data_IF_666777502228
#
_entry.id   IF_666777502228
#
_cell.length_a   1.000
_cell.length_b   1.000
_cell.length_c   1.000
_cell.angle_alpha   90.00
_cell.angle_beta   90.00
_cell.angle_gamma   90.00
#
_symmetry.space_group_name_H-M   'P 1'
#
loop_
_entity.id
_entity.type
_entity.pdbx_description
1 polymer ?
#
# COMPACT_ATOMS: atom_id res chain seq x y z
N UNK A 1 -27.55 -0.91 11.60
CA UNK A 1 -25.55 -0.47 11.36
C UNK A 1 -25.47 -2.36 11.04
N UNK A 2 -24.54 -1.80 9.57
CA UNK A 2 -23.68 -3.49 10.28
C UNK A 2 -22.39 -3.55 10.61
N UNK A 3 -21.80 -4.57 11.07
CA UNK A 3 -20.22 -4.61 12.33
C UNK A 3 -19.35 -3.78 11.15
N UNK A 4 -18.22 -3.72 11.35
CA UNK A 4 -17.10 -3.31 11.06
C UNK A 4 -16.10 -4.47 10.11
N UNK A 5 -16.85 -5.60 10.43
CA UNK A 5 -16.38 -6.87 9.62
C UNK A 5 -17.24 -7.09 8.71
N UNK A 6 -18.04 -6.11 8.15
CA UNK A 6 -19.03 -6.04 6.90
C UNK A 6 -18.07 -5.31 5.81
N UNK A 7 -17.06 -4.21 6.29
CA UNK A 7 -16.21 -3.73 4.72
C UNK A 7 -14.70 -4.73 4.53
N UNK A 8 -14.25 -4.65 3.08
CA UNK A 8 -14.04 -5.62 2.27
C UNK A 8 -12.23 -5.70 2.71
N UNK A 9 -11.45 -6.40 2.20
CA UNK A 9 -10.23 -7.42 2.98
C UNK A 9 -9.72 -6.44 3.13
N UNK A 10 -9.36 -5.26 3.49
CA UNK A 10 -8.08 -4.86 3.13
C UNK A 10 -7.52 -3.64 4.21
N UNK A 11 -7.72 -3.88 5.18
CA UNK A 11 -7.23 -2.84 6.30
C UNK A 11 -6.81 -3.42 7.20
N UNK A 12 -5.70 -2.23 7.88
CA UNK A 12 -5.04 -3.09 8.95
C UNK A 12 -4.96 -1.57 10.59
N UNK A 13 -5.28 -2.25 11.58
CA UNK A 13 -5.74 -1.45 12.97
C UNK A 13 -4.24 -1.38 13.65
N UNK A 14 -3.97 -0.36 14.18
CA UNK A 14 -3.43 -0.25 15.83
C UNK A 14 -4.57 -0.07 16.33
N UNK A 15 -4.23 -0.90 18.35
CA UNK A 15 -4.98 -0.10 19.13
C UNK A 15 -4.52 1.08 20.01
N UNK A 16 -3.89 1.92 19.40
CA UNK A 16 -3.52 3.06 19.12
C UNK A 16 -4.74 3.97 17.84
N UNK A 17 -5.92 4.76 17.99
CA UNK A 17 -6.63 4.89 17.20
C UNK A 17 -6.58 4.74 15.50
N UNK A 18 -5.76 4.45 15.25
CA UNK A 18 -5.14 4.45 13.19
C UNK A 18 -5.28 3.31 12.71
N UNK A 19 -5.61 3.90 11.30
CA UNK A 19 -5.97 2.75 10.37
C UNK A 19 -5.09 2.92 8.99
N UNK A 20 -4.30 2.15 8.71
CA UNK A 20 -3.53 1.76 7.98
C UNK A 20 -3.98 1.49 6.78
N UNK A 21 -4.14 1.51 6.19
CA UNK A 21 -4.71 1.02 3.99
C UNK A 21 -4.11 1.11 3.20
N UNK A 22 -4.06 -0.44 2.55
CA UNK A 22 -3.86 -0.62 1.46
C UNK A 22 -4.95 -0.06 0.28
N UNK A 23 -4.37 -0.15 -1.26
CA UNK A 23 -5.40 0.14 -2.39
C UNK A 23 -6.75 -0.74 -2.26
N UNK A 24 -7.78 -0.34 -3.02
CA UNK A 24 -9.06 -0.82 -2.71
C UNK A 24 -8.59 -1.99 -3.83
N UNK A 25 -9.44 -3.44 -3.81
CA UNK A 25 -9.29 -4.69 -4.47
C UNK A 25 -9.36 -4.31 -5.80
N UNK A 26 -8.35 -4.75 -6.62
CA UNK A 26 -7.86 -4.16 -8.26
C UNK A 26 -7.36 -3.41 -8.35
N UNK A 27 -7.63 -2.23 -7.58
CA UNK A 27 -6.87 -0.65 -7.97
C UNK A 27 -5.39 -0.96 -8.44
N UNK A 28 -4.72 -1.73 -7.24
CA UNK A 28 -3.25 -1.82 -7.20
C UNK A 28 -2.92 -2.59 -8.85
N UNK A 29 -3.54 -3.75 -9.33
CA UNK A 29 -3.61 -5.05 -10.07
C UNK A 29 -4.17 -3.74 -11.80
N UNK A 30 -4.34 -2.70 -12.06
CA UNK A 30 -4.93 -1.88 -12.85
C UNK A 30 -3.63 -0.78 -13.03
N UNK A 31 -3.24 -0.55 -11.79
CA UNK A 31 -1.73 0.73 -12.08
C UNK A 31 -0.98 -0.23 -12.35
N UNK A 32 -0.29 -0.80 -11.54
CA UNK A 32 0.81 -2.08 -12.13
C UNK A 32 1.14 -3.44 -12.92
N UNK A 33 0.25 -4.91 -12.57
CA UNK A 33 0.03 -6.31 -13.32
C UNK A 33 -0.57 -6.93 -12.13
N UNK A 34 -1.32 -7.51 -12.99
CA UNK A 34 -2.07 -8.42 -12.22
C UNK A 34 -1.66 -9.59 -11.90
N UNK A 35 -1.18 -9.62 -10.79
CA UNK A 35 -0.83 -10.87 -9.76
C UNK A 35 -1.12 -12.34 -10.05
N UNK A 36 -2.34 -12.41 -10.72
CA UNK A 36 -2.47 -13.63 -10.97
C UNK A 36 -2.76 -14.19 -12.08
N UNK A 37 -3.36 -13.27 -13.55
CA UNK A 37 -3.63 -13.38 -14.87
C UNK A 37 -2.49 -12.86 -15.35
N UNK A 38 -1.72 -11.93 -15.26
CA UNK A 38 -0.84 -11.31 -15.61
C UNK A 38 -1.03 -10.53 -16.63
N UNK A 39 -2.05 -9.71 -17.06
CA UNK A 39 -2.85 -8.97 -17.70
C UNK A 39 -2.04 -7.35 -17.29
N UNK A 40 -1.58 -6.64 -17.86
CA UNK A 40 -0.62 -5.58 -18.22
C UNK A 40 -1.55 -3.98 -17.38
N UNK A 41 -1.38 -4.13 -16.37
CA UNK A 41 -1.43 -2.39 -16.04
C UNK A 41 -1.01 -1.30 -16.58
N UNK A 42 -1.10 0.15 -16.09
CA UNK A 42 -0.78 0.90 -16.42
C UNK A 42 0.84 0.75 -16.47
N UNK A 43 1.43 0.84 -15.61
CA UNK A 43 2.94 0.31 -15.08
C UNK A 43 3.85 -0.94 -16.38
N UNK A 44 3.14 -1.83 -16.34
CA UNK A 44 3.31 -2.53 -17.27
C UNK A 44 3.31 -2.14 -18.70
N UNK A 45 1.87 -2.01 -19.44
CA UNK A 45 2.07 -1.20 -20.60
C UNK A 45 3.43 -0.01 -20.77
N UNK A 46 3.23 0.84 -19.49
CA UNK A 46 4.30 1.82 -20.03
C UNK A 46 5.57 1.50 -20.41
N UNK A 47 6.05 0.43 -19.48
CA UNK A 47 7.13 -0.31 -19.87
C UNK A 47 7.46 -0.67 -20.99
N UNK A 48 6.16 -1.10 -21.76
CA UNK A 48 6.79 -1.62 -23.16
C UNK A 48 6.28 -0.96 -24.04
N UNK A 49 5.93 0.30 -23.58
CA UNK A 49 5.23 1.06 -24.79
C UNK A 49 6.53 1.56 -25.69
N UNK A 50 6.50 1.33 -26.80
CA UNK A 50 7.29 2.11 -28.00
C UNK A 50 6.86 2.84 -28.83
N UNK A 51 5.18 2.99 -28.66
CA UNK A 51 4.66 3.97 -29.68
C UNK A 51 2.99 4.05 -29.55
N UNK A 52 2.52 2.84 -28.92
CA UNK A 52 1.15 3.31 -29.17
C UNK A 52 0.53 3.55 -27.78
N UNK A 53 0.82 4.37 -27.21
CA UNK A 53 0.28 5.03 -25.89
C UNK A 53 -0.41 4.42 -25.20
N UNK A 54 -1.02 2.41 -24.85
CA UNK A 54 -1.81 1.77 -24.77
C UNK A 54 -1.94 2.09 -22.77
N UNK A 55 -0.93 2.53 -22.43
CA UNK A 55 -0.99 3.53 -20.46
C UNK A 55 -2.05 3.72 -20.67
N UNK A 56 -2.23 5.17 -21.38
CA UNK A 56 -2.92 6.40 -21.47
C UNK A 56 -4.81 5.47 -21.59
N UNK A 57 -4.98 4.93 -22.10
CA UNK A 57 -6.28 4.02 -22.43
C UNK A 57 -6.46 3.50 -20.70
N UNK A 58 -5.23 2.56 -20.13
CA UNK A 58 -5.18 2.13 -19.06
C UNK A 58 -5.20 3.35 -17.85
N UNK A 59 -4.95 3.91 -17.40
CA UNK A 59 -4.73 4.96 -16.80
C UNK A 59 -6.31 5.94 -16.64
N UNK A 60 -6.35 6.13 -17.80
CA UNK A 60 -8.36 6.46 -17.98
C UNK A 60 -9.25 5.43 -17.37
N UNK A 61 -8.66 4.16 -17.99
CA UNK A 61 -10.20 3.33 -17.27
C UNK A 61 -9.88 3.06 -15.93
N UNK A 62 -8.93 3.75 -14.77
CA UNK A 62 -8.13 3.51 -13.00
C UNK A 62 -8.71 5.17 -13.06
N UNK A 63 -9.50 5.88 -13.78
CA UNK A 63 -9.88 7.34 -12.95
C UNK A 63 -11.27 6.96 -13.37
N UNK A 64 -11.81 6.05 -14.41
CA UNK A 64 -13.12 6.00 -14.33
C UNK A 64 -13.85 4.79 -13.28
N UNK A 65 -12.81 4.01 -12.72
CA UNK A 65 -13.12 3.48 -11.86
C UNK A 65 -13.21 3.55 -10.20
N UNK A 66 -12.34 4.83 -10.00
CA UNK A 66 -12.11 6.01 -9.09
C UNK A 66 -13.10 6.99 -8.52
N UNK A 67 -13.45 7.16 -9.98
CA UNK A 67 -14.50 8.41 -9.95
C UNK A 67 -14.93 9.67 -9.11
N UNK A 68 -13.33 10.23 -8.13
CA UNK A 68 -13.70 10.94 -7.54
C UNK A 68 -13.03 12.09 -7.56
N UNK A 69 -13.24 13.21 -7.21
CA UNK A 69 -12.32 14.67 -7.95
C UNK A 69 -11.08 14.84 -6.74
N UNK A 70 -11.08 14.14 -6.13
CA UNK A 70 -9.66 14.36 -5.20
C UNK A 70 -8.74 13.62 -5.75
N UNK A 71 -8.72 12.17 -6.75
CA UNK A 71 -8.02 11.48 -7.20
C UNK A 71 -7.69 12.04 -8.67
N UNK A 72 -8.62 13.27 -9.07
CA UNK A 72 -8.74 13.67 -10.92
C UNK A 72 -7.45 14.38 -11.13
N UNK A 73 -6.90 14.82 -9.64
CA UNK A 73 -6.15 16.24 -9.98
C UNK A 73 -4.45 15.28 -10.04
N UNK A 74 -4.54 13.93 -9.14
CA UNK A 74 -3.02 12.93 -9.07
C UNK A 74 -3.32 12.07 -10.11
N UNK A 75 -4.36 11.80 -10.56
CA UNK A 75 -4.48 10.95 -12.10
C UNK A 75 -4.06 11.87 -13.14
N UNK A 76 -4.34 12.99 -13.35
CA UNK A 76 -4.09 13.98 -14.50
C UNK A 76 -2.21 14.35 -14.10
N UNK A 77 -2.40 14.72 -12.97
CA UNK A 77 -0.01 15.32 -12.74
C UNK A 77 0.12 13.56 -13.01
N UNK A 78 -0.23 12.67 -12.51
CA UNK A 78 0.72 11.14 -13.00
C UNK A 78 0.74 11.11 -14.86
N UNK A 79 -0.75 11.40 -15.26
CA UNK A 79 -0.67 11.26 -16.71
C UNK A 79 0.69 12.62 -17.11
N UNK A 80 0.36 13.53 -16.45
CA UNK A 80 1.58 14.69 -17.66
C UNK A 80 3.00 14.28 -17.21
N UNK A 81 3.04 13.58 -16.02
CA UNK A 81 4.55 13.11 -15.23
C UNK A 81 4.97 11.47 -16.38
N UNK A 82 4.28 11.06 -16.88
CA UNK A 82 4.56 9.93 -17.60
C UNK A 82 4.83 10.63 -18.87
N UNK A 83 3.86 11.08 -19.56
CA UNK A 83 4.25 11.91 -20.61
C UNK A 83 5.92 12.66 -20.85
N UNK A 84 6.16 13.47 -19.60
CA UNK A 84 7.17 13.65 -19.88
C UNK A 84 8.37 13.06 -19.49
N UNK A 85 8.08 11.84 -18.89
CA UNK A 85 9.14 11.24 -18.80
C UNK A 85 9.53 10.53 -20.14
N UNK A 86 8.70 10.16 -20.93
CA UNK A 86 8.59 9.69 -22.54
C UNK A 86 9.52 10.71 -23.31
N UNK A 87 8.89 11.84 -22.73
CA UNK A 87 9.48 13.00 -24.04
C UNK A 87 11.36 12.81 -23.55
N UNK A 88 11.75 12.41 -22.18
CA UNK A 88 12.85 12.87 -21.59
C UNK A 88 13.50 11.65 -22.02
N UNK A 89 13.12 10.42 -22.15
CA UNK A 89 13.54 9.11 -22.76
C UNK A 89 13.83 8.87 -24.45
N UNK A 90 13.10 9.83 -24.61
CA UNK A 90 13.26 10.07 -26.52
C UNK A 90 14.92 11.00 -26.82
N UNK A 91 15.35 11.77 -25.65
CA UNK A 91 16.77 11.84 -26.05
C UNK A 91 17.77 11.12 -25.91
N UNK A 92 18.69 11.18 -26.04
CA UNK A 92 19.56 9.12 -26.06
C UNK A 92 20.24 9.23 -25.27
N UNK A 93 20.40 10.11 -23.83
CA UNK A 93 21.34 10.32 -22.89
C UNK A 93 20.53 10.08 -21.57
N UNK A 94 18.66 10.07 -21.37
CA UNK A 94 17.82 9.18 -20.71
C UNK A 94 17.44 7.97 -21.00
N UNK A 95 17.65 6.46 -19.94
CA UNK A 95 16.72 5.30 -20.30
C UNK A 95 15.90 5.54 -19.60
N UNK A 96 14.43 4.74 -19.92
CA UNK A 96 13.59 4.68 -19.40
C UNK A 96 13.67 3.82 -18.04
N UNK A 97 14.62 2.59 -18.43
CA UNK A 97 14.58 1.82 -17.28
C UNK A 97 15.09 2.22 -15.99
N UNK A 98 15.69 3.11 -16.27
CA UNK A 98 16.48 4.30 -15.32
C UNK A 98 15.42 4.75 -13.81
N UNK A 99 14.32 4.89 -14.35
CA UNK A 99 13.02 5.75 -13.89
C UNK A 99 12.19 4.52 -13.54
N UNK A 100 11.73 3.70 -14.26
CA UNK A 100 10.69 2.41 -13.94
C UNK A 100 10.24 1.84 -12.38
N UNK A 101 11.57 1.63 -11.79
CA UNK A 101 11.08 1.93 -10.18
C UNK A 101 10.75 3.27 -9.40
N UNK A 102 11.04 4.52 -9.98
CA UNK A 102 10.25 5.43 -9.38
C UNK A 102 8.49 5.67 -9.82
N UNK A 103 8.39 5.22 -11.32
CA UNK A 103 7.24 5.01 -11.85
C UNK A 103 6.26 3.82 -10.59
N UNK A 104 6.52 3.24 -10.44
CA UNK A 104 6.08 1.87 -10.15
C UNK A 104 5.56 2.34 -8.49
N UNK A 105 6.63 3.14 -8.06
CA UNK A 105 6.26 3.72 -6.41
C UNK A 105 5.05 5.14 -6.54
N UNK A 106 5.07 5.38 -7.64
CA UNK A 106 4.08 6.91 -7.87
C UNK A 106 2.96 6.17 -8.64
N UNK A 107 2.54 5.24 -9.07
CA UNK A 107 1.17 4.26 -9.35
C UNK A 107 0.87 3.68 -8.11
N UNK A 108 2.04 2.94 -7.32
CA UNK A 108 1.39 2.52 -5.80
C UNK A 108 0.97 3.32 -5.00
N UNK A 109 1.42 4.38 -5.12
CA UNK A 109 0.92 5.60 -3.46
C UNK A 109 -0.40 6.33 -4.51
N UNK A 110 -0.69 6.28 -5.62
CA UNK A 110 -2.14 7.12 -6.23
C UNK A 110 -2.82 5.95 -5.95
N UNK A 111 -2.94 4.53 -5.85
CA UNK A 111 -4.38 3.69 -5.27
C UNK A 111 -4.54 3.92 -4.06
N UNK A 112 -3.62 4.44 -2.77
CA UNK A 112 -3.42 4.18 -1.49
C UNK A 112 -3.89 4.94 -1.21
N UNK A 113 -3.47 6.10 -1.80
CA UNK A 113 -3.68 7.81 -1.66
C UNK A 113 -5.72 7.83 -1.96
N UNK A 114 -6.14 7.23 -2.83
CA UNK A 114 -7.66 7.12 -3.23
C UNK A 114 -8.56 6.03 -1.86
N UNK A 115 -7.86 5.06 -1.70
CA UNK A 115 -8.43 4.27 -0.47
C UNK A 115 -8.18 5.08 0.89
N UNK A 116 -7.36 5.36 0.76
CA UNK A 116 -7.25 6.20 2.32
C UNK A 116 -8.01 7.46 2.29
N UNK A 117 -8.12 8.39 1.18
CA UNK A 117 -9.38 9.50 1.37
C UNK A 117 -10.67 8.60 0.98
N UNK A 118 -11.02 8.22 0.48
CA UNK A 118 -12.77 7.43 0.58
C UNK A 118 -12.52 6.84 1.88
N UNK A 119 -11.64 6.17 2.16
CA UNK A 119 -12.27 5.69 3.88
C UNK A 119 -12.46 6.67 5.13
N UNK A 120 -11.43 7.68 4.59
CA UNK A 120 -12.00 9.47 5.81
C UNK A 120 -13.33 9.89 5.40
N UNK A 121 -13.97 9.29 4.24
CA UNK A 121 -15.77 9.77 4.58
C UNK A 121 -15.90 9.45 5.62
N UNK A 122 -15.90 8.46 6.27
CA UNK A 122 -16.92 7.85 7.51
C UNK A 122 -16.90 9.17 8.38
N UNK A 123 -15.99 10.43 7.87
CA UNK A 123 -16.89 11.20 8.60
C UNK A 123 -18.31 11.57 8.42
N UNK A 124 -18.56 11.14 7.22
CA UNK A 124 -20.31 11.29 6.94
C UNK A 124 -21.20 10.12 7.71
N UNK A 125 -20.54 9.24 8.44
CA UNK A 125 -20.94 8.58 9.51
C UNK A 125 -21.12 9.14 11.01
N UNK A 126 -20.11 10.25 10.97
CA UNK A 126 -19.58 10.81 12.53
C UNK A 126 -18.65 10.49 12.93
N UNK A 127 -17.79 9.71 12.61
CA UNK A 127 -16.46 9.33 12.86
C UNK A 127 -15.43 10.29 12.72
N UNK A 128 -14.66 10.99 13.55
CA UNK A 128 -13.67 11.46 13.43
C UNK A 128 -12.41 11.66 12.84
N UNK A 129 -12.62 10.67 11.60
CA UNK A 129 -11.24 10.10 10.59
C UNK A 129 -10.75 11.76 9.83
N UNK A 130 -8.97 11.55 9.94
CA UNK A 130 -8.29 12.04 9.20
C UNK A 130 -7.51 11.50 8.55
N UNK A 131 -7.71 11.99 7.09
CA UNK A 131 -6.32 11.71 6.11
C UNK A 131 -5.01 11.72 6.46
N UNK A 132 -4.44 10.89 5.93
CA UNK A 132 -3.11 11.21 6.59
C UNK A 132 -2.24 10.11 5.58
N UNK A 133 -1.63 11.63 4.65
CA UNK A 133 -0.78 10.93 3.17
C UNK A 133 0.44 10.83 3.37
N UNK A 134 0.96 10.09 3.35
CA UNK A 134 2.66 9.22 3.35
C UNK A 134 2.80 8.92 1.85
N UNK A 135 2.15 9.08 0.72
CA UNK A 135 2.94 8.71 -0.35
C UNK A 135 3.82 9.67 -0.99
N UNK A 136 3.36 10.65 -0.30
CA UNK A 136 5.00 12.10 -1.02
C UNK A 136 4.89 12.62 -2.26
N UNK A 137 2.90 13.01 -2.27
CA UNK A 137 2.86 13.69 -3.60
C UNK A 137 3.41 15.09 -3.55
N UNK A 138 3.70 15.75 -4.49
CA UNK A 138 4.86 16.49 -4.91
C UNK A 138 5.46 17.23 -3.78
N UNK A 139 5.88 15.91 -2.84
CA UNK A 139 6.76 15.80 -1.60
C UNK A 139 8.16 15.82 -1.92
N UNK A 140 8.96 16.44 -1.08
CA UNK A 140 10.57 16.18 -1.25
C UNK A 140 10.80 14.72 -0.90
N UNK A 141 11.77 14.02 -1.49
CA UNK A 141 12.31 12.67 -1.58
C UNK A 141 13.03 12.25 -0.24
N UNK A 142 13.98 13.36 0.06
CA UNK A 142 14.67 13.72 1.01
C UNK A 142 14.47 13.47 2.61
N UNK A 143 13.53 11.89 3.04
CA UNK A 143 13.42 11.48 4.39
C UNK A 143 13.43 10.72 4.49
N UNK A 144 13.80 9.71 5.76
CA UNK A 144 13.79 8.25 6.21
C UNK A 144 12.12 8.11 6.21
N UNK A 145 11.81 6.88 6.19
CA UNK A 145 10.58 6.19 6.62
C UNK A 145 9.96 6.59 7.97
N UNK A 146 10.84 6.95 9.20
CA UNK A 146 10.17 7.18 10.33
C UNK A 146 9.66 8.83 10.19
N UNK A 147 10.92 9.85 9.90
CA UNK A 147 10.20 11.18 9.12
C UNK A 147 9.37 11.47 8.51
N UNK A 148 9.12 10.52 7.57
CA UNK A 148 7.49 10.42 6.72
C UNK A 148 6.32 10.33 7.62
N UNK A 149 6.43 9.14 8.52
CA UNK A 149 5.57 8.92 9.24
C UNK A 149 5.09 10.15 10.84
N UNK A 150 6.40 10.31 10.95
CA UNK A 150 6.61 11.64 11.73
C UNK A 150 5.60 12.71 11.28
N UNK A 151 6.06 13.55 10.12
CA UNK A 151 5.69 14.48 9.33
C UNK A 151 4.16 14.24 9.09
N UNK A 152 3.61 13.17 8.85
CA UNK A 152 2.45 12.80 8.52
C UNK A 152 1.51 12.71 9.42
N UNK A 153 1.90 12.06 10.51
CA UNK A 153 1.52 12.05 12.03
C UNK A 153 1.28 13.42 12.85
N UNK A 154 2.28 14.84 12.22
CA UNK A 154 2.23 15.94 12.74
C UNK A 154 0.67 16.56 13.24
N UNK A 155 0.72 16.80 14.58
CA UNK A 155 -0.97 17.48 15.24
C UNK A 155 -1.54 16.30 15.34
N UNK A 156 -1.61 15.32 14.57
CA UNK A 156 -2.78 14.27 15.00
C UNK A 156 -2.75 13.88 16.27
N UNK A 157 -3.97 13.76 16.86
CA UNK A 157 -4.83 13.26 18.11
C UNK A 157 -5.11 12.29 18.10
N UNK A 158 -4.64 11.21 18.61
CA UNK A 158 -4.64 9.85 18.13
C UNK A 158 -5.84 9.30 19.43
N UNK A 159 -5.94 10.16 20.50
CA UNK A 159 -6.96 9.96 21.37
C UNK A 159 -8.25 10.25 21.29
N UNK A 160 -8.38 11.38 20.04
CA UNK A 160 -9.87 11.59 19.94
C UNK A 160 -10.16 11.67 18.01
N UNK A 161 -9.15 11.81 17.61
CA UNK A 161 -8.76 11.29 15.76
C UNK A 161 -9.00 9.87 15.36
N UNK A 162 -9.38 9.25 14.08
CA UNK A 162 -9.16 8.20 13.68
C UNK A 162 -8.07 8.28 12.18
N UNK A 163 -6.63 8.84 12.05
CA UNK A 163 -5.79 8.59 10.97
C UNK A 163 -6.09 7.97 10.62
N UNK A 164 -5.97 7.85 8.86
CA UNK A 164 -6.59 7.06 8.11
C UNK A 164 -5.11 7.22 7.03
N UNK A 165 -4.03 6.54 7.16
CA UNK A 165 -2.67 6.28 6.62
C UNK A 165 -2.58 5.73 5.53
N UNK A 166 -2.11 6.21 4.11
CA UNK A 166 -1.83 5.44 3.24
C UNK A 166 -0.39 4.34 3.30
N UNK A 167 -0.41 2.97 3.15
CA UNK A 167 -0.39 2.14 3.27
C UNK A 167 1.79 2.36 2.41
N UNK A 168 1.69 2.81 1.24
CA UNK A 168 2.91 3.57 0.60
C UNK A 168 3.88 4.39 1.11
N UNK A 169 4.25 4.26 1.57
CA UNK A 169 5.23 5.93 2.16
C UNK A 169 6.30 5.97 1.57
N UNK A 170 6.23 7.18 1.24
CA UNK A 170 7.59 7.67 0.22
C UNK A 170 8.57 7.98 1.13
N UNK A 171 9.88 7.34 0.76
CA UNK A 171 11.10 7.11 1.98
C UNK A 171 12.57 7.01 0.86
N UNK A 172 13.92 8.01 1.46
CA UNK A 172 14.98 7.53 0.87
C UNK A 172 14.96 5.46 0.71
N UNK A 173 14.53 4.75 1.30
CA UNK A 173 14.90 3.67 1.74
C UNK A 173 14.04 2.95 0.71
N UNK A 174 13.16 3.56 -0.22
CA UNK A 174 12.64 2.48 -1.22
C UNK A 174 12.15 1.70 -1.03
N UNK A 175 10.81 1.49 -0.10
CA UNK A 175 9.96 0.69 0.43
C UNK A 175 9.62 -0.83 -0.94
N UNK A 176 9.18 0.04 -1.91
CA UNK A 176 8.91 -1.06 -3.15
C UNK A 176 9.92 -2.01 -3.34
N UNK A 177 11.01 -1.53 -3.57
CA UNK A 177 11.65 -2.22 -4.35
C UNK A 177 12.49 -2.80 -3.51
N UNK A 178 12.59 -2.85 -1.46
CA UNK A 178 13.10 -3.94 -0.63
C UNK A 178 11.63 -4.44 -0.57
N UNK A 179 11.17 -4.30 -0.60
CA UNK A 179 9.36 -5.38 0.20
C UNK A 179 8.08 -5.50 -1.24
N UNK A 180 8.68 -4.99 -2.07
CA UNK A 180 7.72 -5.30 -3.37
C UNK A 180 6.26 -5.21 -3.01
N UNK A 181 5.09 -6.20 -2.75
CA UNK A 181 3.94 -5.53 -2.47
C UNK A 181 3.55 -5.98 -1.25
N UNK A 182 4.92 -5.48 -0.23
CA UNK A 182 4.86 -6.10 1.28
C UNK A 182 5.40 -4.90 2.19
N UNK A 183 5.26 -3.74 1.25
CA UNK A 183 5.57 -2.27 1.94
C UNK A 183 4.54 -1.89 2.80
N UNK A 184 3.30 -1.90 2.54
CA UNK A 184 1.81 -1.72 3.80
C UNK A 184 2.30 -2.14 4.96
N UNK A 185 2.26 -3.16 5.05
CA UNK A 185 2.89 -3.74 6.41
C UNK A 185 4.29 -3.18 7.26
N UNK A 186 5.21 -3.13 6.24
CA UNK A 186 6.15 -2.15 6.92
C UNK A 186 6.11 -1.05 7.40
N UNK A 187 5.22 -0.04 6.45
CA UNK A 187 4.39 1.34 6.73
C UNK A 187 3.66 1.14 8.17
N UNK A 188 2.96 -0.09 8.29
CA UNK A 188 2.10 -0.43 9.68
C UNK A 188 2.65 -0.48 10.63
N UNK A 189 3.67 -1.46 10.68
CA UNK A 189 4.61 -1.62 11.96
C UNK A 189 5.15 -0.62 12.71
N UNK A 190 5.49 0.32 11.19
CA UNK A 190 6.46 1.59 11.79
C UNK A 190 5.65 2.25 12.51
N UNK A 191 4.36 2.44 12.16
CA UNK A 191 3.44 3.48 12.61
C UNK A 191 3.23 2.77 13.92
N UNK A 192 2.48 1.68 14.07
CA UNK A 192 2.20 1.08 15.35
C UNK A 192 3.55 0.90 16.31
N UNK A 193 4.94 1.09 16.35
CA UNK A 193 5.70 1.40 16.64
C UNK A 193 6.33 2.86 16.83
N UNK A 194 6.10 3.61 16.46
CA UNK A 194 6.12 5.15 16.42
C UNK A 194 5.39 6.03 17.18
N UNK A 195 3.94 5.21 17.28
CA UNK A 195 2.58 5.71 18.10
C UNK A 195 2.41 4.93 19.42
N UNK A 196 3.76 4.30 19.82
CA UNK A 196 3.58 2.97 20.90
C UNK A 196 2.31 2.11 21.38
N UNK A 197 1.53 1.64 19.72
CA UNK A 197 0.40 0.65 19.98
C UNK A 197 1.05 -0.79 20.47
N UNK A 198 -0.05 -0.64 21.40
CA UNK A 198 0.18 -1.94 22.29
C UNK A 198 -0.02 -3.19 21.85
N UNK A 199 -0.79 -3.29 20.55
CA UNK A 199 -1.23 -4.03 19.67
C UNK A 199 -1.56 -3.60 18.08
N UNK A 200 -0.90 -4.18 17.33
CA UNK A 200 -1.34 -3.81 16.00
C UNK A 200 -1.97 -5.24 15.25
N UNK A 201 -3.08 -4.91 14.53
CA UNK A 201 -3.90 -5.89 13.83
C UNK A 201 -4.07 -5.98 12.65
N UNK A 202 -3.50 -6.73 11.80
CA UNK A 202 -3.40 -6.96 10.49
C UNK A 202 -4.96 -7.75 9.81
N UNK A 203 -5.70 -7.41 9.15
CA UNK A 203 -6.47 -8.00 8.54
C UNK A 203 -6.52 -8.64 7.04
N UNK A 204 -6.24 -9.64 6.60
CA UNK A 204 -5.90 -10.28 5.56
C UNK A 204 -6.59 -11.46 5.16
N UNK A 205 -7.10 -12.38 3.87
CA UNK A 205 -8.28 -13.04 3.33
C UNK A 205 -8.09 -14.79 4.06
N UNK A 206 -6.37 -14.73 4.58
CA UNK A 206 -6.16 -15.78 5.37
C UNK A 206 -5.13 -15.69 6.45
N UNK A 207 -5.45 -16.60 7.90
CA UNK A 207 -5.02 -16.55 8.85
C UNK A 207 -3.90 -16.96 8.65
N UNK A 208 -2.70 -16.97 9.36
CA UNK A 208 -1.06 -17.66 9.97
C UNK A 208 -1.87 -19.03 10.28
N UNK A 209 -1.32 -19.90 9.28
CA UNK A 209 -1.93 -21.52 8.83
C UNK A 209 -0.92 -22.03 8.85
N UNK A 210 -1.09 -23.45 9.12
CA UNK A 210 -0.12 -24.64 9.16
C UNK A 210 0.34 -24.95 7.84
N UNK A 211 -0.30 -24.23 6.57
CA UNK A 211 0.39 -24.51 5.40
C UNK A 211 -0.57 -23.67 4.16
N UNK A 212 -0.11 -23.26 3.38
CA UNK A 212 -0.87 -22.28 2.20
C UNK A 212 -1.87 -23.20 1.82
N UNK A 213 -3.43 -22.50 1.98
CA UNK A 213 -4.34 -23.07 1.95
C UNK A 213 -4.76 -23.83 -0.15
N UNK A 214 -4.45 -22.58 -0.90
CA UNK A 214 -4.30 -23.44 -2.32
C UNK A 214 -3.35 -24.31 -2.71
N UNK A 215 -2.46 -24.39 -2.46
CA UNK A 215 -1.27 -25.84 -2.39
C UNK A 215 -2.27 -27.00 -2.04
N UNK A 216 -2.85 -27.17 -0.19
CA UNK A 216 -3.24 -28.16 0.35
C UNK A 216 -4.87 -28.50 0.62
N UNK A 217 -5.27 -27.45 0.16
CA UNK A 217 -7.07 -27.20 0.21
C UNK A 217 -7.44 -26.59 1.42
N UNK A 218 -8.06 -25.85 1.63
CA UNK A 218 -8.29 -25.18 2.78
C UNK A 218 -8.67 -26.37 4.02
N UNK A 219 -9.49 -27.72 3.68
CA UNK A 219 -9.94 -28.46 5.03
C UNK A 219 -8.33 -29.25 5.33
N UNK A 220 -7.40 -29.10 5.02
CA UNK A 220 -6.30 -29.26 5.55
C UNK A 220 -5.36 -28.45 5.33
N UNK A 221 -5.68 -27.40 6.42
CA UNK A 221 -5.00 -26.29 7.00
C UNK A 221 -5.32 -25.81 8.55
N UNK A 222 -4.15 -25.82 9.24
CA UNK A 222 -4.94 -25.44 10.50
C UNK A 222 -4.55 -24.12 11.07
N UNK A 223 -5.23 -23.63 11.70
CA UNK A 223 -5.01 -21.81 12.17
C UNK A 223 -4.05 -22.14 13.18
N UNK A 224 -3.32 -21.41 12.83
CA UNK A 224 -2.17 -21.06 14.16
C UNK A 224 -2.63 -19.63 15.14
N UNK A 225 -2.64 -20.08 15.98
CA UNK A 225 -3.66 -19.01 16.95
C UNK A 225 -2.50 -18.05 17.70
N UNK A 226 -1.49 -18.52 18.38
CA UNK A 226 -0.54 -17.58 19.09
C UNK A 226 1.10 -18.06 18.30
N UNK A 227 1.60 -17.32 18.19
CA UNK A 227 2.96 -17.13 17.73
C UNK A 227 4.10 -16.74 17.95
N UNK A 228 4.85 -17.01 18.15
CA UNK A 228 5.96 -15.84 18.11
C UNK A 228 6.46 -15.21 16.96
N UNK A 229 7.39 -14.01 16.86
CA UNK A 229 7.84 -13.09 15.89
C UNK A 229 8.45 -14.19 14.52
N UNK A 230 9.83 -15.13 15.41
CA UNK A 230 10.60 -15.69 14.84
C UNK A 230 9.81 -16.70 13.78
N UNK A 231 9.15 -17.44 14.63
CA UNK A 231 8.35 -18.38 14.22
C UNK A 231 7.43 -18.21 12.83
N UNK A 232 6.74 -16.66 13.00
CA UNK A 232 6.09 -15.96 12.02
C UNK A 232 7.15 -15.81 10.94
N UNK A 233 8.38 -15.26 10.93
CA UNK A 233 9.23 -14.81 10.04
C UNK A 233 9.62 -15.69 9.06
N UNK A 234 9.36 -16.75 9.79
CA UNK A 234 10.32 -18.02 9.21
C UNK A 234 9.21 -18.41 8.16
N UNK A 235 7.54 -18.77 9.00
CA UNK A 235 6.98 -18.97 7.23
C UNK A 235 6.84 -18.04 6.77
N UNK A 236 6.96 -16.68 6.98
CA UNK A 236 6.75 -16.13 5.54
C UNK A 236 7.70 -16.35 4.68
N UNK A 237 8.89 -16.44 5.01
CA UNK A 237 10.50 -16.43 4.04
C UNK A 237 9.76 -17.76 3.48
N UNK A 238 9.15 -19.13 3.91
CA UNK A 238 8.63 -20.15 3.35
C UNK A 238 7.90 -20.38 2.06
N UNK A 239 6.91 -18.63 1.79
CA UNK A 239 5.98 -18.13 1.21
C UNK A 239 4.40 -18.55 1.56
N UNK A 240 4.20 -19.11 2.74
CA UNK A 240 2.69 -19.07 3.29
C UNK A 240 2.32 -17.55 3.45
N UNK A 241 1.20 -17.69 2.34
CA UNK A 241 0.59 -16.56 2.08
C UNK A 241 -0.27 -15.50 3.35
N UNK A 242 0.64 -15.43 4.18
CA UNK A 242 -0.24 -14.17 5.34
C UNK A 242 0.17 -13.47 5.08
N UNK A 243 1.56 -13.27 4.78
CA UNK A 243 2.19 -11.39 4.69
C UNK A 243 2.65 -11.73 3.80
N UNK A 244 2.63 -10.57 2.80
CA UNK A 244 3.27 -10.40 1.16
C UNK A 244 4.98 -9.81 1.52
N UNK A 245 6.08 -10.50 2.10
CA UNK A 245 7.25 -9.91 2.17
C UNK A 245 7.93 -10.26 3.06
N UNK A 246 8.84 -9.91 3.91
CA UNK A 246 9.62 -10.06 5.44
C UNK A 246 9.08 -9.10 6.39
N UNK A 247 9.12 -9.52 7.51
CA UNK A 247 8.71 -8.65 8.19
C UNK A 247 9.82 -7.76 8.68
N UNK A 248 9.72 -6.13 9.10
CA UNK A 248 10.50 -5.47 9.73
C UNK A 248 11.40 -6.32 10.87
N UNK A 249 12.24 -5.66 11.24
CA UNK A 249 13.40 -6.04 11.93
C UNK A 249 12.22 -6.41 13.54
N UNK A 250 12.74 -7.19 14.60
CA UNK A 250 12.22 -7.70 15.42
C UNK A 250 11.85 -6.43 16.62
N UNK A 251 12.64 -5.56 16.64
CA UNK A 251 11.88 -4.35 17.17
C UNK A 251 11.12 -3.58 16.41
N UNK A 252 11.05 -3.51 15.31
CA UNK A 252 9.77 -2.98 14.82
C UNK A 252 8.56 -4.01 14.42
N UNK A 253 8.61 -5.04 14.50
CA UNK A 253 7.70 -5.95 14.40
C UNK A 253 6.67 -6.61 16.09
N UNK A 254 7.99 -6.54 16.88
CA UNK A 254 7.13 -6.83 18.44
C UNK A 254 6.09 -6.85 18.88
N UNK A 255 5.04 -5.21 18.39
CA UNK A 255 3.81 -5.04 18.48
C UNK A 255 2.49 -5.82 17.45
N UNK A 256 3.68 -6.49 16.18
CA UNK A 256 2.63 -6.53 15.03
C UNK A 256 2.18 -8.00 15.31
N UNK A 257 2.93 -8.84 16.27
CA UNK A 257 2.86 -10.34 16.26
C UNK A 257 1.83 -10.54 17.48
N UNK A 258 0.92 -11.06 17.99
CA UNK A 258 0.82 -11.74 18.94
C UNK A 258 -0.57 -12.72 18.67
#
# INVERSE_FOLDING_TARGET
MRHPADWGPFWIRALSSDLCVSAFGGITNLLLEHKKSGQPGVYALFSNDHNDHGWLNALTNVATGMADEFVRERIEGTRSCLFDLQRLCSYGHFRLSDHMAVTRELLSGLGEAHSAFVTTLLQRAGVNARFVDLSGWRGARECTLPQRISRGLDGVDLETELPIVTGYAQCSEGLMQKYDRGYSEVTFCNIAAYTGATEAIIHKEFHLSSADPNLVGSTNVGKLGHTDYDVADQQLNMGIPTFSGKFPTRAEASNCIS
#
